data_IF_698894860135
#
_entry.id   IF_698894860135
#
_cell.length_a   1.000
_cell.length_b   1.000
_cell.length_c   1.000
_cell.angle_alpha   90.00
_cell.angle_beta   90.00
_cell.angle_gamma   90.00
#
_symmetry.space_group_name_H-M   'P 1'
#
loop_
_entity.id
_entity.type
_entity.pdbx_description
1 polymer ?
#
# COMPACT_ATOMS: atom_id res chain seq x y z
N UNK A 1 56.70 24.72 -27.79
CA UNK A 1 56.00 23.35 -27.80
C UNK A 1 54.80 23.31 -26.68
N UNK A 2 54.00 23.55 -26.62
CA UNK A 2 53.15 22.82 -25.35
C UNK A 2 52.46 22.28 -25.85
N UNK A 3 52.38 20.77 -25.15
CA UNK A 3 51.84 19.98 -25.10
C UNK A 3 50.30 20.01 -24.53
N UNK A 4 49.20 19.69 -24.80
CA UNK A 4 47.97 19.73 -24.85
C UNK A 4 47.65 18.21 -24.00
N UNK A 5 47.57 18.03 -22.53
CA UNK A 5 46.99 17.04 -21.93
C UNK A 5 45.36 16.76 -21.98
N UNK A 6 44.92 15.71 -22.59
CA UNK A 6 43.81 15.35 -23.05
C UNK A 6 43.42 14.00 -21.70
N UNK A 7 42.71 15.19 -20.92
CA UNK A 7 42.35 13.98 -19.80
C UNK A 7 40.86 13.37 -20.48
N UNK A 8 40.93 12.19 -20.19
CA UNK A 8 39.19 11.62 -20.74
C UNK A 8 38.70 11.31 -19.80
N UNK A 9 37.41 11.66 -20.04
CA UNK A 9 36.49 11.53 -19.04
C UNK A 9 36.44 10.08 -19.05
N UNK A 10 36.44 8.99 -18.53
CA UNK A 10 35.59 7.58 -18.33
C UNK A 10 34.48 8.18 -17.93
N UNK A 11 33.23 8.15 -18.38
CA UNK A 11 31.85 7.85 -18.52
C UNK A 11 31.67 6.39 -18.04
N UNK A 12 31.49 6.73 -16.59
CA UNK A 12 30.80 5.63 -15.71
C UNK A 12 29.45 5.19 -16.56
N UNK A 13 29.28 3.62 -17.58
CA UNK A 13 28.02 3.61 -17.91
C UNK A 13 27.68 3.18 -16.54
N UNK A 14 26.01 3.66 -16.43
CA UNK A 14 25.43 3.51 -15.34
C UNK A 14 24.87 2.11 -15.88
N UNK A 15 25.21 1.09 -15.19
CA UNK A 15 24.74 -0.47 -15.44
C UNK A 15 23.21 -0.37 -15.08
N UNK A 16 22.71 -0.34 -15.28
CA UNK A 16 20.93 -0.51 -14.97
C UNK A 16 20.88 -1.52 -14.13
N UNK A 17 21.21 -1.05 -12.90
CA UNK A 17 21.10 -2.22 -11.45
C UNK A 17 19.63 -2.60 -12.02
N UNK A 18 19.78 -3.78 -12.08
CA UNK A 18 18.67 -4.64 -12.33
C UNK A 18 18.13 -4.91 -11.18
N UNK A 19 16.57 -4.88 -11.12
CA UNK A 19 15.91 -4.67 -10.16
C UNK A 19 15.74 -6.36 -9.76
N UNK A 20 15.93 -6.23 -8.56
CA UNK A 20 15.93 -7.85 -7.79
C UNK A 20 15.40 -7.97 -6.73
N UNK A 21 13.90 -7.25 -6.54
CA UNK A 21 13.12 -7.10 -5.55
C UNK A 21 12.11 -8.39 -5.62
N UNK A 22 11.91 -9.15 -4.59
CA UNK A 22 11.44 -10.80 -4.27
C UNK A 22 9.92 -10.43 -4.92
N UNK A 23 9.28 -8.69 -4.60
CA UNK A 23 7.55 -8.88 -4.81
C UNK A 23 7.91 -7.42 -5.36
N UNK A 24 6.81 -6.82 -5.57
CA UNK A 24 6.51 -5.62 -6.20
C UNK A 24 6.65 -4.61 -5.02
N UNK A 25 8.01 -3.61 -5.60
CA UNK A 25 8.27 -2.84 -4.69
C UNK A 25 8.40 -2.75 -3.32
N UNK A 26 9.26 -4.28 -3.02
CA UNK A 26 9.11 -4.93 -1.90
C UNK A 26 9.84 -4.20 -0.63
N UNK A 27 10.81 -3.31 -1.34
CA UNK A 27 11.66 -2.70 -0.09
C UNK A 27 10.51 -1.39 0.77
N UNK A 28 9.87 -0.74 -0.58
CA UNK A 28 8.94 -0.07 -0.28
C UNK A 28 7.81 -0.34 0.56
N UNK A 29 7.20 -1.30 0.05
CA UNK A 29 6.22 -2.36 1.48
C UNK A 29 6.50 -2.52 2.65
N UNK A 30 7.75 -2.42 3.22
CA UNK A 30 8.08 -2.94 4.48
C UNK A 30 9.13 -1.62 5.12
N UNK A 31 9.37 -0.75 4.57
CA UNK A 31 10.03 0.49 5.06
C UNK A 31 9.31 1.41 6.41
N UNK A 32 10.33 1.56 6.99
CA UNK A 32 9.73 2.01 8.35
C UNK A 32 9.81 3.63 7.99
N UNK A 33 10.50 4.19 7.69
CA UNK A 33 11.46 5.59 7.67
C UNK A 33 10.40 6.58 7.69
N UNK A 34 9.48 6.33 7.14
CA UNK A 34 7.90 7.34 7.74
C UNK A 34 7.03 7.21 8.48
N UNK A 35 7.19 6.17 9.66
CA UNK A 35 6.73 5.62 10.68
C UNK A 35 6.31 7.01 11.94
N UNK A 36 7.22 8.11 12.06
CA UNK A 36 7.69 8.71 12.86
C UNK A 36 6.44 10.12 12.33
N UNK A 37 6.08 9.86 11.10
CA UNK A 37 5.44 11.50 10.41
C UNK A 37 4.34 11.40 10.94
N UNK A 38 3.63 12.99 11.70
CA UNK A 38 2.69 12.88 11.67
C UNK A 38 1.54 12.63 10.62
N UNK A 39 0.21 11.60 11.30
CA UNK A 39 -0.56 11.06 9.84
C UNK A 39 -1.42 12.77 9.56
N UNK A 40 -1.24 12.73 8.40
CA UNK A 40 -2.49 13.87 7.42
C UNK A 40 -3.71 13.07 7.58
N UNK A 41 -5.01 13.38 7.90
CA UNK A 41 -6.07 12.87 7.44
C UNK A 41 -7.29 12.35 6.20
N UNK A 42 -7.22 11.24 5.75
CA UNK A 42 -7.76 10.95 5.45
C UNK A 42 -9.18 10.24 5.25
N UNK A 43 -9.95 9.78 3.76
CA UNK A 43 -10.64 9.13 4.16
C UNK A 43 -11.05 8.16 2.71
N UNK A 44 -11.85 6.92 2.84
CA UNK A 44 -12.22 5.75 1.78
C UNK A 44 -12.44 6.71 0.35
N UNK A 45 -13.47 7.46 0.64
CA UNK A 45 -14.39 7.96 -0.16
C UNK A 45 -13.29 9.39 -0.93
N UNK A 46 -12.58 10.23 -0.27
CA UNK A 46 -11.43 10.89 -1.08
C UNK A 46 -10.71 10.35 -1.64
N UNK A 47 -10.00 9.31 -1.46
CA UNK A 47 -9.09 8.70 -2.09
C UNK A 47 -10.08 8.13 -3.12
N UNK A 48 -11.02 7.58 -3.28
CA UNK A 48 -11.36 7.03 -4.42
C UNK A 48 -11.62 8.35 -5.63
N UNK A 49 -12.28 9.15 -4.86
CA UNK A 49 -12.37 10.70 -5.62
C UNK A 49 -11.14 11.88 -6.82
N UNK A 50 -10.36 11.34 -5.20
CA UNK A 50 -9.40 12.64 -5.99
C UNK A 50 -8.15 12.30 -5.79
N UNK A 51 -7.97 11.15 -5.94
CA UNK A 51 -6.04 10.47 -5.20
C UNK A 51 -5.81 10.56 -6.88
N UNK A 52 -5.22 11.24 -7.23
CA UNK A 52 -4.55 10.98 -9.29
C UNK A 52 -3.58 10.09 -8.95
N UNK A 53 -4.27 8.65 -10.08
CA UNK A 53 -2.60 7.70 -9.88
C UNK A 53 -1.39 8.29 -10.37
N UNK A 54 -0.56 7.74 -9.71
CA UNK A 54 0.46 7.92 -10.67
C UNK A 54 1.26 7.09 -11.64
N UNK A 55 2.22 7.53 -12.59
CA UNK A 55 2.34 7.04 -13.41
C UNK A 55 3.55 5.68 -13.31
N UNK A 56 2.67 4.65 -12.48
CA UNK A 56 2.97 3.01 -12.28
C UNK A 56 2.44 2.15 -12.62
N UNK A 57 3.06 1.39 -13.03
CA UNK A 57 2.33 -0.51 -13.77
C UNK A 57 3.37 -1.34 -13.32
N UNK A 58 2.86 -2.55 -13.86
CA UNK A 58 3.47 -3.64 -13.30
C UNK A 58 5.03 -3.89 -13.37
N UNK A 59 6.03 -3.40 -14.43
CA UNK A 59 7.13 -2.72 -14.73
C UNK A 59 7.59 -2.51 -13.67
N UNK A 60 7.72 -1.63 -12.84
CA UNK A 60 8.15 -0.66 -12.02
C UNK A 60 8.55 -1.42 -10.52
N UNK A 61 9.07 -2.38 -10.68
CA UNK A 61 9.33 -3.27 -9.50
C UNK A 61 9.97 -2.59 -8.26
N UNK A 62 11.47 -1.94 -8.96
CA UNK A 62 11.75 -0.93 -8.17
C UNK A 62 11.79 0.66 -8.12
N UNK A 63 10.76 1.03 -7.94
CA UNK A 63 10.24 2.37 -8.42
C UNK A 63 10.34 3.04 -7.07
N UNK A 64 10.83 3.61 -7.00
CA UNK A 64 10.71 4.41 -4.98
C UNK A 64 9.82 5.22 -5.03
N UNK A 65 9.48 5.56 -3.54
CA UNK A 65 8.14 6.32 -3.21
C UNK A 65 8.49 7.62 -3.73
N UNK A 66 7.30 8.24 -4.46
CA UNK A 66 7.24 9.53 -4.58
C UNK A 66 5.99 10.25 -4.48
N UNK A 67 6.44 11.49 -4.51
CA UNK A 67 4.37 12.72 -4.31
C UNK A 67 4.21 12.53 -3.09
N UNK A 68 2.77 12.09 -3.43
CA UNK A 68 2.09 11.35 -1.39
C UNK A 68 2.47 10.00 -1.11
N UNK A 69 3.01 9.07 -1.76
CA UNK A 69 3.58 7.61 -1.20
C UNK A 69 4.51 8.17 -0.08
N UNK A 70 5.15 9.53 0.09
CA UNK A 70 6.11 9.96 1.16
C UNK A 70 5.35 10.74 2.38
N UNK A 71 4.22 10.50 2.09
CA UNK A 71 3.25 10.62 3.50
C UNK A 71 2.54 9.56 4.30
N UNK A 72 2.60 10.16 5.43
CA UNK A 72 1.56 8.82 6.23
C UNK A 72 0.05 9.42 6.04
N UNK A 73 -0.77 8.81 6.41
CA UNK A 73 -2.13 9.35 6.37
C UNK A 73 -2.60 8.34 7.25
N UNK A 74 -3.73 9.10 8.02
CA UNK A 74 -4.71 8.49 9.05
C UNK A 74 -5.81 8.83 8.67
N UNK A 75 -6.70 7.25 8.53
CA UNK A 75 -7.89 6.93 7.50
C UNK A 75 -8.81 6.33 8.99
N UNK A 76 -10.12 6.65 9.37
CA UNK A 76 -11.12 6.14 10.54
C UNK A 76 -12.12 5.73 9.68
N UNK A 77 -11.96 4.25 9.36
CA UNK A 77 -13.23 3.49 8.50
C UNK A 77 -13.81 2.17 9.15
N UNK A 78 -14.55 1.43 7.86
CA UNK A 78 -15.12 0.40 8.60
C UNK A 78 -13.96 -0.87 7.98
N UNK A 79 -13.76 -1.50 9.01
CA UNK A 79 -13.04 -2.65 8.48
C UNK A 79 -14.19 -3.78 7.94
N UNK A 80 -13.91 -4.62 6.46
CA UNK A 80 -15.15 -5.45 6.54
C UNK A 80 -14.42 -6.76 6.04
N UNK A 81 -13.05 -6.70 5.62
CA UNK A 81 -12.46 -7.60 5.26
C UNK A 81 -10.97 -7.84 5.88
N UNK A 82 -10.40 -9.14 6.11
CA UNK A 82 -9.05 -9.22 6.67
C UNK A 82 -8.72 -10.41 6.19
N UNK A 83 -7.95 -10.90 5.28
CA UNK A 83 -6.89 -12.05 4.89
C UNK A 83 -5.65 -11.86 5.34
N UNK A 84 -5.42 -12.91 6.20
CA UNK A 84 -4.49 -13.12 6.99
C UNK A 84 -3.50 -14.10 5.98
N UNK A 85 -2.36 -13.94 5.96
CA UNK A 85 -1.53 -15.05 4.85
C UNK A 85 -1.85 -14.57 3.26
N UNK A 86 -1.36 -14.07 2.63
CA UNK A 86 -0.98 -13.39 1.54
C UNK A 86 0.75 -14.11 1.24
N UNK A 87 1.03 -14.52 0.38
CA UNK A 87 1.96 -14.91 -0.50
C UNK A 87 2.92 -14.45 0.26
N UNK A 88 3.17 -13.28 0.34
CA UNK A 88 4.29 -12.31 1.20
C UNK A 88 4.18 -12.18 2.27
N UNK A 89 3.17 -12.70 3.19
CA UNK A 89 3.27 -12.64 4.56
C UNK A 89 2.38 -11.66 5.12
N UNK A 90 1.56 -10.71 4.15
CA UNK A 90 0.98 -9.40 4.45
C UNK A 90 -0.28 -9.99 4.58
N UNK A 91 -0.91 -9.03 6.13
CA UNK A 91 -2.30 -8.87 6.33
C UNK A 91 -2.89 -7.92 5.27
N UNK A 92 -3.49 -8.26 4.53
CA UNK A 92 -4.47 -7.35 3.92
C UNK A 92 -6.26 -6.97 4.22
N UNK A 93 -6.13 -5.96 4.37
CA UNK A 93 -7.55 -5.58 4.63
C UNK A 93 -8.39 -4.70 4.35
N UNK A 94 -9.60 -5.11 3.84
CA UNK A 94 -10.33 -3.68 3.13
C UNK A 94 -10.72 -2.71 3.50
N UNK A 95 -11.06 -1.64 3.54
CA UNK A 95 -11.45 -0.53 4.33
C UNK A 95 -12.50 0.24 3.64
N UNK A 96 -14.21 0.32 4.06
CA UNK A 96 -15.08 0.81 3.25
C UNK A 96 -14.88 2.12 4.26
N UNK A 97 -15.84 3.41 4.01
CA UNK A 97 -16.50 4.71 3.62
C UNK A 97 -17.56 4.78 5.02
N UNK A 98 -18.36 3.49 4.98
CA UNK A 98 -19.48 3.13 5.47
C UNK A 98 -19.95 1.71 5.88
N UNK A 99 -20.46 0.76 6.56
CA UNK A 99 -20.60 -0.71 6.41
C UNK A 99 -21.05 -1.29 5.86
N UNK A 100 -21.93 -0.50 4.99
CA UNK A 100 -22.74 -0.71 3.77
C UNK A 100 -22.07 -0.30 2.45
N UNK A 101 -20.89 0.40 2.22
CA UNK A 101 -20.57 0.53 1.35
C UNK A 101 -20.93 -0.58 -0.22
N UNK A 102 -20.64 -0.37 -1.72
CA UNK A 102 -20.52 -1.66 -2.02
C UNK A 102 -19.24 -2.62 -1.96
N UNK A 103 -19.34 -3.14 -2.76
CA UNK A 103 -18.23 -4.49 -2.12
C UNK A 103 -16.84 -4.09 -2.80
N UNK A 104 -16.70 -3.12 -4.28
CA UNK A 104 -15.74 -2.92 -5.12
C UNK A 104 -15.42 -1.42 -4.90
N UNK A 105 -16.00 -0.47 -3.71
CA UNK A 105 -16.09 0.48 -3.14
C UNK A 105 -15.72 0.55 -2.34
N UNK A 106 -14.11 0.21 -1.88
CA UNK A 106 -13.14 0.29 -1.14
C UNK A 106 -11.58 0.60 -1.50
N UNK A 107 -10.68 0.81 0.07
CA UNK A 107 -9.67 0.57 -0.39
C UNK A 107 -8.87 -0.62 0.24
N UNK A 108 -7.50 -1.04 -0.06
CA UNK A 108 -6.60 -1.84 0.53
C UNK A 108 -5.83 -1.11 1.44
N UNK A 109 -5.61 -1.91 2.65
CA UNK A 109 -4.06 -1.37 3.41
C UNK A 109 -3.55 -2.75 4.17
N UNK A 110 -2.53 -3.05 3.65
CA UNK A 110 -1.91 -4.14 4.18
C UNK A 110 -0.47 -3.63 5.30
N UNK A 111 -0.75 -4.35 6.26
CA UNK A 111 0.41 -5.23 7.44
C UNK A 111 1.04 -5.67 6.98
N UNK A 112 2.31 -5.55 6.98
CA UNK A 112 3.89 -6.49 6.67
C UNK A 112 4.18 -7.46 7.55
N UNK A 113 4.81 -8.45 7.53
CA UNK A 113 4.78 -9.63 8.61
C UNK A 113 5.54 -8.84 9.43
N UNK A 114 5.34 -9.52 11.17
CA UNK A 114 5.76 -9.27 11.81
C UNK A 114 7.60 -9.45 12.20
N UNK A 115 8.03 -10.22 11.43
CA UNK A 115 9.59 -10.21 11.36
C UNK A 115 10.39 -8.85 10.96
N UNK A 116 9.60 -7.72 9.67
CA UNK A 116 10.21 -6.35 9.59
C UNK A 116 10.15 -5.37 10.42
N UNK A 117 9.41 -5.58 11.28
CA UNK A 117 9.59 -4.27 12.49
C UNK A 117 8.51 -4.71 13.64
N UNK A 118 9.08 -4.53 14.79
CA UNK A 118 8.10 -4.65 15.81
C UNK A 118 6.64 -3.66 15.82
N UNK A 119 6.87 -2.76 14.69
CA UNK A 119 5.61 -1.53 14.38
C UNK A 119 4.54 -2.72 13.90
N UNK A 120 4.65 -3.48 12.85
CA UNK A 120 3.88 -4.12 12.30
C UNK A 120 2.96 -5.31 13.31
N UNK A 121 4.12 -6.03 14.24
CA UNK A 121 3.50 -7.00 15.23
C UNK A 121 2.20 -6.31 15.89
N UNK A 122 2.93 -5.05 16.22
CA UNK A 122 1.75 -4.33 17.38
C UNK A 122 0.46 -3.94 16.22
N UNK A 123 0.56 -3.61 15.41
CA UNK A 123 -0.58 -2.84 13.91
C UNK A 123 -0.87 -4.54 14.00
N UNK A 124 -0.56 -5.54 13.87
CA UNK A 124 -1.32 -6.74 13.66
C UNK A 124 -2.26 -6.93 15.40
N UNK A 125 -1.49 -6.95 15.91
CA UNK A 125 -2.57 -7.47 17.17
C UNK A 125 -2.79 -6.54 17.91
N UNK A 126 -3.30 -5.09 17.33
CA UNK A 126 -4.26 -4.03 17.84
C UNK A 126 -5.19 -4.70 16.70
N UNK A 127 -4.62 -5.07 15.36
CA UNK A 127 -6.18 -5.27 14.74
C UNK A 127 -6.71 -6.48 14.77
N UNK A 128 -6.35 -7.81 15.58
CA UNK A 128 -6.86 -9.05 16.56
C UNK A 128 -7.64 -8.12 17.34
N UNK A 129 -7.05 -7.77 18.24
CA UNK A 129 -7.93 -7.20 19.39
C UNK A 129 -8.89 -6.44 19.10
N UNK A 130 -9.37 -5.35 17.55
CA UNK A 130 -10.41 -4.96 17.50
C UNK A 130 -11.38 -6.18 16.99
N UNK A 131 -11.21 -6.87 16.49
CA UNK A 131 -11.47 -7.92 15.73
C UNK A 131 -12.70 -8.60 16.55
N UNK A 132 -11.47 -9.32 17.85
CA UNK A 132 -11.71 -10.17 18.84
C UNK A 132 -12.73 -11.00 18.59
N UNK A 133 -13.92 -11.15 18.92
CA UNK A 133 -15.04 -12.65 18.65
C UNK A 133 -15.66 -12.51 17.67
N UNK A 134 -15.71 -11.65 16.51
CA UNK A 134 -15.91 -11.29 15.24
C UNK A 134 -16.01 -12.52 14.30
N UNK A 135 -16.84 -12.79 14.03
CA UNK A 135 -16.87 -14.48 12.94
C UNK A 135 -16.39 -13.67 11.80
N UNK A 136 -14.86 -14.32 11.40
CA UNK A 136 -14.63 -14.08 10.10
C UNK A 136 -14.98 -15.35 9.22
N UNK A 137 -15.91 -15.24 7.81
CA UNK A 137 -16.00 -15.89 7.15
C UNK A 137 -15.16 -16.37 5.89
N UNK A 138 -15.22 -17.57 4.92
CA UNK A 138 -14.57 -17.79 4.16
C UNK A 138 -14.36 -16.45 2.87
N UNK A 139 -13.19 -16.47 3.15
CA UNK A 139 -12.55 -15.25 1.81
C UNK A 139 -12.25 -14.22 3.11
N UNK A 140 -12.28 -14.38 4.13
CA UNK A 140 -11.40 -13.21 5.23
C UNK A 140 -13.15 -12.53 5.18
N UNK A 141 -14.39 -12.15 4.60
CA UNK A 141 -14.90 -11.09 5.04
C UNK A 141 -15.83 -11.32 6.87
N UNK A 142 -15.72 -10.11 7.55
CA UNK A 142 -16.18 -9.92 8.67
C UNK A 142 -17.78 -9.93 8.71
N UNK A 143 -17.94 -10.55 9.65
CA UNK A 143 -19.51 -10.36 9.77
C UNK A 143 -20.26 -9.41 10.27
N UNK A 144 -19.51 -8.60 11.28
CA UNK A 144 -20.23 -7.57 11.86
C UNK A 144 -19.16 -6.88 11.68
N UNK A 145 -19.07 -5.64 10.27
CA UNK A 145 -17.72 -4.66 10.20
C UNK A 145 -18.01 -3.64 11.30
N UNK A 146 -16.85 -3.60 12.02
CA UNK A 146 -16.51 -2.56 12.40
C UNK A 146 -15.50 -1.22 12.40
N UNK A 147 -15.36 -0.54 13.12
CA UNK A 147 -14.82 0.60 12.70
C UNK A 147 -13.30 0.83 13.75
N UNK A 148 -12.19 1.15 12.84
CA UNK A 148 -11.08 0.96 13.46
C UNK A 148 -10.01 2.55 12.85
N UNK A 149 -9.37 3.05 13.27
CA UNK A 149 -8.43 3.81 12.78
C UNK A 149 -7.16 3.23 12.52
N UNK A 150 -6.44 4.02 11.04
CA UNK A 150 -5.58 3.02 10.71
C UNK A 150 -4.43 4.55 9.96
N UNK A 151 -3.28 4.12 10.43
CA UNK A 151 -2.40 4.79 10.01
C UNK A 151 -1.15 4.68 9.10
N UNK A 152 -0.34 4.78 8.22
CA UNK A 152 0.52 4.49 7.50
C UNK A 152 0.75 5.16 6.01
N UNK A 153 2.34 4.96 5.13
CA UNK A 153 2.64 5.37 4.30
C UNK A 153 1.69 5.02 3.04
N UNK A 154 0.98 5.95 2.46
CA UNK A 154 0.34 6.01 1.02
C UNK A 154 1.17 5.17 0.10
N UNK A 155 0.62 4.43 -0.14
CA UNK A 155 1.31 3.55 -1.48
C UNK A 155 0.85 3.12 -2.73
N UNK A 156 1.24 3.18 -4.07
CA UNK A 156 0.39 3.37 -5.24
C UNK A 156 0.52 1.37 -6.03
N UNK A 157 -0.21 0.21 -5.67
CA UNK A 157 -0.16 -0.54 -6.19
C UNK A 157 0.18 -0.61 -7.51
N UNK A 158 0.80 -0.19 -8.32
CA UNK A 158 0.80 -0.37 -10.04
C UNK A 158 0.79 -2.09 -10.77
N UNK A 159 1.29 -2.67 -9.88
CA UNK A 159 1.48 -4.02 -9.99
C UNK A 159 0.00 -4.96 -10.72
N UNK A 160 -1.39 -4.50 -9.92
CA UNK A 160 -2.69 -4.45 -10.58
C UNK A 160 -3.26 -3.72 -11.79
N UNK A 161 -2.42 -2.68 -11.97
CA UNK A 161 -2.88 -2.10 -13.67
C UNK A 161 -2.83 -3.11 -14.62
N UNK A 162 -4.07 -2.78 -15.44
CA UNK A 162 -3.84 -3.45 -16.73
C UNK A 162 -3.37 -3.02 -17.64
N UNK A 163 -3.54 -2.95 -19.06
CA UNK A 163 -3.16 -2.40 -19.75
C UNK A 163 -1.86 -1.30 -19.67
N UNK A 164 -1.06 -1.58 -19.03
CA UNK A 164 0.14 -0.52 -18.52
C UNK A 164 -0.40 0.34 -17.72
N UNK A 165 1.10 1.37 -17.43
CA UNK A 165 1.04 2.85 -16.88
C UNK A 165 0.23 3.43 -16.97
N UNK A 166 -0.72 3.39 -18.35
CA UNK A 166 -2.16 4.57 -18.38
C UNK A 166 -2.94 4.33 -18.00
N UNK A 167 -3.19 2.94 -17.96
CA UNK A 167 -4.32 2.28 -18.00
C UNK A 167 -5.33 2.58 -17.00
N UNK A 168 -6.46 3.08 -16.90
CA UNK A 168 -7.64 3.74 -15.71
C UNK A 168 -8.08 1.55 -15.46
N UNK A 169 -7.78 0.42 -16.34
CA UNK A 169 -8.36 -0.72 -16.04
C UNK A 169 -7.11 -1.10 -14.66
N UNK A 170 -7.84 -2.19 -13.84
CA UNK A 170 -7.39 -2.96 -12.88
C UNK A 170 -7.61 -4.11 -13.16
N UNK A 171 -6.72 -5.21 -12.71
CA UNK A 171 -6.75 -6.59 -12.84
C UNK A 171 -7.86 -6.92 -11.75
N UNK A 172 -8.62 -8.06 -11.90
CA UNK A 172 -9.50 -8.50 -10.43
C UNK A 172 -8.42 -8.92 -9.01
N UNK A 173 -7.51 -8.93 -8.96
CA UNK A 173 -6.81 -9.94 -8.33
C UNK A 173 -6.59 -8.69 -6.93
N UNK A 174 -6.99 -7.57 -6.90
CA UNK A 174 -6.85 -6.52 -5.88
C UNK A 174 -7.92 -6.72 -5.27
N UNK A 175 -7.87 -7.25 -4.18
CA UNK A 175 -9.10 -8.29 -3.46
C UNK A 175 -10.51 -7.96 -3.92
N UNK A 176 -11.30 -6.83 -3.30
CA UNK A 176 -12.25 -6.98 -3.92
C UNK A 176 -12.77 -4.96 -4.16
N UNK A 177 -11.63 -4.47 -4.01
CA UNK A 177 -11.34 -2.94 -4.00
C UNK A 177 -10.86 -2.68 -5.66
N UNK A 178 -12.00 -2.80 -6.46
CA UNK A 178 -11.65 -2.48 -7.99
C UNK A 178 -13.01 -1.87 -8.58
N UNK A 179 -12.86 -0.52 -7.48
CA UNK A 179 -14.26 0.22 -8.49
C UNK A 179 -13.44 1.57 -9.43
N UNK A 180 -12.27 1.55 -9.32
CA UNK A 180 -11.48 2.08 -10.42
C UNK A 180 -10.06 2.18 -10.18
N UNK A 181 -9.03 2.37 -11.05
CA UNK A 181 -7.66 2.41 -11.07
C UNK A 181 -7.42 3.62 -9.40
N UNK A 182 -7.90 4.60 -8.90
CA UNK A 182 -7.97 4.79 -8.00
C UNK A 182 -7.90 3.98 -6.73
N UNK A 183 -8.59 2.84 -6.88
CA UNK A 183 -8.55 1.77 -5.89
C UNK A 183 -7.15 1.24 -5.88
N UNK A 184 -6.35 1.71 -6.11
CA UNK A 184 -4.86 0.46 -6.56
C UNK A 184 -4.30 1.91 -5.21
N UNK A 185 -4.61 2.75 -4.97
CA UNK A 185 -4.08 3.37 -3.53
C UNK A 185 -4.25 2.58 -2.30
N UNK A 186 -2.94 2.31 -1.58
CA UNK A 186 -3.46 1.88 -0.51
C UNK A 186 -2.71 2.47 0.83
N UNK A 187 -2.79 2.11 1.70
CA UNK A 187 -2.10 2.43 3.17
C UNK A 187 -0.95 1.38 3.40
N UNK A 188 -0.03 1.14 3.07
CA UNK A 188 1.11 0.66 2.75
C UNK A 188 2.47 0.85 2.94
N UNK A 189 3.41 0.60 4.14
CA UNK A 189 2.54 -0.24 5.37
C UNK A 189 1.82 0.24 6.52
N UNK A 190 1.14 -0.09 6.21
CA UNK A 190 0.50 0.27 8.12
C UNK A 190 1.45 0.10 9.85
N UNK A 191 1.61 1.31 10.07
CA UNK A 191 2.29 1.41 11.19
C UNK A 191 1.85 1.52 12.38
N UNK A 192 0.37 1.69 12.59
CA UNK A 192 -0.39 1.69 13.62
C UNK A 192 -2.27 1.35 13.02
N UNK A 193 -2.63 1.00 14.23
CA UNK A 193 -4.43 0.77 14.51
C UNK A 193 -4.62 0.70 15.62
N UNK A 194 -5.67 1.22 15.74
CA UNK A 194 -6.69 1.47 16.97
C UNK A 194 -7.59 1.88 16.73
N UNK A 195 -8.54 1.86 17.92
CA UNK A 195 -10.02 2.39 17.73
C UNK A 195 -10.75 3.57 17.44
N UNK A 196 -11.27 3.84 16.64
CA UNK A 196 -11.85 4.86 16.12
C UNK A 196 -11.65 6.17 17.66
#
# INVERSE_FOLDING_TARGET
MIGLALVGLHGVSAEAQRCREPHYRWTQKIDTALADLAPRPASVAGMLATWTPPDLGPRDRCALRSEREREVYGISAWVRRVVKHKDDGDWHVELTERSDSPSDSCIVVEIPAPQYSLRYARARAALDSLIGDRRIRRGGVIARPFRARVSGAAFFDGQHRRGGRRSDTIDGEHGRCNASVRALWEIHPVYRVTAP
#
